data_IF_099521883760
#
_entry.id   IF_099521883760
#
_cell.length_a   1.000
_cell.length_b   1.000
_cell.length_c   1.000
_cell.angle_alpha   90.00
_cell.angle_beta   90.00
_cell.angle_gamma   90.00
#
_symmetry.space_group_name_H-M   'P 1'
#
loop_
_entity.id
_entity.type
_entity.pdbx_description
1 polymer ?
#
# COMPACT_ATOMS: atom_id res chain seq x y z
N UNK A 1 -24.12 -11.88 -18.47
CA UNK A 1 -24.18 -10.81 -17.57
C UNK A 1 -23.01 -10.10 -17.03
N UNK A 2 -22.79 -8.68 -17.92
CA UNK A 2 -20.97 -8.59 -17.29
C UNK A 2 -21.93 -7.57 -15.99
N UNK A 3 -21.10 -8.45 -14.53
CA UNK A 3 -21.26 -7.50 -13.17
C UNK A 3 -20.90 -6.49 -13.58
N UNK A 4 -21.42 -5.03 -13.38
CA UNK A 4 -20.95 -4.00 -12.89
C UNK A 4 -19.75 -3.39 -12.61
N UNK A 5 -18.11 -3.99 -13.13
CA UNK A 5 -17.68 -3.66 -11.93
C UNK A 5 -16.76 -2.66 -11.66
N UNK A 6 -17.57 -1.42 -11.51
CA UNK A 6 -17.32 0.11 -11.08
C UNK A 6 -18.49 0.30 -10.13
N UNK A 7 -18.10 -0.14 -8.73
CA UNK A 7 -18.96 -0.04 -7.56
C UNK A 7 -18.25 0.89 -7.13
N UNK A 8 -18.69 2.09 -7.31
CA UNK A 8 -18.48 3.39 -6.62
C UNK A 8 -19.33 3.15 -5.00
N UNK A 9 -18.76 3.94 -4.01
CA UNK A 9 -20.38 4.40 -3.30
C UNK A 9 -20.73 5.84 -4.14
N UNK A 10 -22.37 5.84 -3.61
CA UNK A 10 -22.89 7.07 -4.26
C UNK A 10 -22.70 8.51 -3.92
N UNK A 11 -21.35 8.69 -2.84
CA UNK A 11 -20.73 9.68 -2.59
C UNK A 11 -18.97 10.05 -3.00
N UNK A 12 -19.01 10.13 -3.86
CA UNK A 12 -17.65 10.66 -4.15
C UNK A 12 -16.75 11.20 -3.31
N UNK A 13 -15.63 10.84 -3.13
CA UNK A 13 -14.65 11.92 -2.19
C UNK A 13 -15.25 11.86 -0.81
N UNK A 14 -16.08 11.20 -0.16
CA UNK A 14 -16.56 11.10 0.96
C UNK A 14 -15.65 10.18 2.38
N UNK A 15 -14.53 9.30 1.51
CA UNK A 15 -13.89 8.32 2.36
C UNK A 15 -13.11 8.93 2.89
N UNK A 16 -12.72 8.62 4.35
CA UNK A 16 -11.41 9.08 4.95
C UNK A 16 -10.25 8.13 5.27
N UNK A 17 -8.72 8.65 4.63
CA UNK A 17 -7.73 7.38 4.65
C UNK A 17 -6.93 8.60 5.60
N UNK A 18 -6.05 7.97 6.34
CA UNK A 18 -5.13 8.58 7.02
C UNK A 18 -3.35 7.72 7.24
N UNK A 19 -2.49 8.34 7.50
CA UNK A 19 -1.42 7.62 8.27
C UNK A 19 -1.48 8.07 9.70
N UNK A 20 -0.99 6.88 10.28
CA UNK A 20 -1.14 6.96 11.87
C UNK A 20 0.22 7.41 11.97
N UNK A 21 0.22 8.57 12.73
CA UNK A 21 1.77 9.31 13.17
C UNK A 21 2.12 8.63 14.18
N UNK A 22 1.54 8.64 15.07
CA UNK A 22 1.60 8.47 16.82
C UNK A 22 1.75 6.37 16.72
N UNK A 23 1.91 5.67 15.60
CA UNK A 23 1.68 4.17 15.45
C UNK A 23 3.79 4.12 14.97
N UNK A 24 4.29 3.32 16.08
CA UNK A 24 5.27 3.27 16.07
C UNK A 24 5.67 2.08 15.75
N UNK A 25 6.46 1.01 14.88
CA UNK A 25 6.96 0.54 14.30
C UNK A 25 8.30 0.06 13.86
N UNK A 26 9.52 -1.05 13.71
CA UNK A 26 11.00 -0.19 13.26
C UNK A 26 11.23 -1.55 12.54
N UNK A 27 11.80 -1.11 11.22
CA UNK A 27 12.34 -1.86 10.28
C UNK A 27 13.26 -2.21 10.54
N UNK A 28 14.80 -1.40 11.31
CA UNK A 28 15.54 -1.61 11.79
C UNK A 28 15.92 -0.85 13.04
N UNK A 29 17.13 -0.73 13.81
CA UNK A 29 17.06 -0.40 15.26
C UNK A 29 17.43 1.12 15.09
N UNK A 30 16.19 1.70 15.63
CA UNK A 30 16.07 3.15 15.46
C UNK A 30 15.06 3.80 14.33
N UNK A 31 15.21 2.63 13.35
CA UNK A 31 14.43 3.24 12.16
C UNK A 31 12.59 3.19 12.42
N UNK A 32 11.87 4.26 12.65
CA UNK A 32 10.43 3.51 12.39
C UNK A 32 10.12 3.56 10.85
N UNK A 33 9.17 2.87 10.49
CA UNK A 33 8.46 2.45 8.95
C UNK A 33 8.01 3.77 8.88
N UNK A 34 7.21 4.28 9.84
CA UNK A 34 6.37 5.77 9.55
C UNK A 34 5.37 5.75 8.23
N UNK A 35 4.80 4.64 8.03
CA UNK A 35 4.14 4.24 6.65
C UNK A 35 3.11 3.72 7.15
N UNK A 36 2.21 4.15 8.31
CA UNK A 36 0.90 3.15 8.62
C UNK A 36 -0.49 3.30 8.55
N UNK A 37 -0.55 3.06 6.65
CA UNK A 37 -2.11 3.59 6.18
C UNK A 37 -3.32 2.96 6.49
N UNK A 38 -4.14 3.65 6.68
CA UNK A 38 -5.21 3.20 7.28
C UNK A 38 -6.51 4.38 5.97
N UNK A 39 -7.42 3.12 5.54
CA UNK A 39 -8.93 4.30 5.39
C UNK A 39 -10.22 3.26 6.74
N UNK A 40 -10.95 4.36 6.73
CA UNK A 40 -12.29 4.58 7.56
C UNK A 40 -13.60 3.32 6.64
N UNK A 41 -14.07 3.23 6.96
CA UNK A 41 -14.69 2.03 6.61
C UNK A 41 -16.21 2.05 7.52
N UNK A 42 -17.22 2.45 6.75
CA UNK A 42 -18.89 2.91 6.83
C UNK A 42 -19.16 2.35 8.36
N UNK A 43 -18.55 0.94 8.53
CA UNK A 43 -18.50 1.33 10.31
C UNK A 43 -17.85 1.79 11.38
N UNK A 44 -17.12 2.11 10.90
CA UNK A 44 -16.25 3.54 11.75
C UNK A 44 -14.93 2.51 11.89
N UNK A 45 -14.70 1.30 11.41
CA UNK A 45 -13.66 0.67 11.43
C UNK A 45 -12.34 0.73 11.09
N UNK A 46 -11.09 0.54 10.97
CA UNK A 46 -9.94 0.83 10.16
C UNK A 46 -9.75 -0.21 9.53
N UNK A 47 -9.24 -0.17 8.21
CA UNK A 47 -8.64 -1.18 7.13
C UNK A 47 -7.34 -0.69 6.98
N UNK A 48 -6.26 -1.54 6.92
CA UNK A 48 -4.70 -1.69 6.57
C UNK A 48 -4.69 -1.63 5.15
N UNK A 49 -4.40 -0.19 4.84
CA UNK A 49 -4.29 -0.11 3.07
C UNK A 49 -2.63 0.12 2.71
N UNK A 50 -2.82 0.48 1.21
CA UNK A 50 -1.21 0.24 1.07
C UNK A 50 -1.25 1.14 -0.01
N UNK A 51 -0.32 2.00 0.06
CA UNK A 51 0.10 3.09 -1.09
C UNK A 51 0.67 2.18 -2.43
N UNK A 52 -0.31 3.40 -3.59
CA UNK A 52 -0.24 2.51 -4.58
C UNK A 52 0.76 3.35 -5.82
N UNK A 53 1.48 4.22 -5.21
CA UNK A 53 2.40 5.18 -6.14
C UNK A 53 3.31 6.15 -5.21
N UNK A 54 4.22 5.29 -5.56
CA UNK A 54 5.49 5.82 -4.79
C UNK A 54 6.15 7.28 -4.18
N UNK A 55 5.64 8.02 -5.44
CA UNK A 55 6.56 9.60 -5.57
C UNK A 55 5.56 10.19 -5.04
N UNK A 56 3.94 9.88 -4.80
CA UNK A 56 2.74 10.78 -4.40
C UNK A 56 2.93 11.08 -3.08
N UNK A 57 2.21 11.55 -2.51
CA UNK A 57 2.29 12.10 -1.29
C UNK A 57 1.14 11.29 -0.44
N UNK A 58 1.42 10.47 1.03
CA UNK A 58 0.72 9.54 2.03
C UNK A 58 -0.51 10.27 1.99
N UNK A 59 -1.42 9.41 2.46
CA UNK A 59 -2.71 9.81 3.23
C UNK A 59 -2.21 10.98 4.17
N UNK A 60 -3.13 11.74 4.53
CA UNK A 60 -3.13 13.22 5.48
C UNK A 60 -2.57 12.49 7.06
N UNK A 61 -1.61 12.60 7.66
CA UNK A 61 -1.43 12.27 9.22
C UNK A 61 -2.54 12.21 10.22
N UNK A 62 -2.31 11.45 11.16
CA UNK A 62 -3.12 11.56 12.06
C UNK A 62 -2.60 11.42 13.18
N UNK A 63 -2.46 12.42 15.02
CA UNK A 63 -1.80 12.59 15.79
C UNK A 63 -2.72 11.50 16.67
N UNK A 64 -3.92 10.88 16.72
CA UNK A 64 -4.89 10.23 17.34
C UNK A 64 -5.50 9.18 16.86
N UNK A 65 -4.91 8.30 16.42
CA UNK A 65 -4.85 6.77 15.51
C UNK A 65 -6.07 7.00 15.04
N UNK A 66 -6.14 7.82 14.32
CA UNK A 66 -7.80 8.55 12.87
C UNK A 66 -9.19 8.82 13.39
N UNK A 67 -9.27 9.27 14.88
CA UNK A 67 -10.13 10.20 15.25
C UNK A 67 -10.40 11.59 14.05
N UNK A 68 -8.94 12.34 14.77
CA UNK A 68 -8.90 13.82 14.10
C UNK A 68 -7.87 13.50 12.78
N UNK A 69 -8.35 14.10 11.65
CA UNK A 69 -7.50 13.53 10.33
C UNK A 69 -7.32 15.69 9.94
N UNK A 70 -5.67 15.40 10.37
CA UNK A 70 -5.14 16.92 9.81
C UNK A 70 -5.70 17.21 8.49
N UNK A 71 -5.54 18.56 7.65
CA UNK A 71 -5.73 18.83 6.36
C UNK A 71 -4.59 18.73 6.29
N UNK A 72 -4.14 18.13 4.64
CA UNK A 72 -3.19 18.34 3.96
C UNK A 72 -2.20 19.93 3.78
N UNK A 73 -1.90 19.93 4.46
CA UNK A 73 -1.08 21.69 4.50
C UNK A 73 -0.42 21.91 2.95
N UNK A 74 0.15 20.88 2.02
CA UNK A 74 0.79 21.13 0.75
C UNK A 74 -0.76 21.38 -0.31
N UNK A 75 -1.58 21.16 -0.23
CA UNK A 75 -2.87 21.40 -0.66
C UNK A 75 -3.99 22.23 -0.45
N UNK A 76 -3.40 22.76 0.74
CA UNK A 76 -4.74 23.43 1.81
C UNK A 76 -6.16 23.60 1.70
N UNK A 77 -6.36 21.93 1.99
CA UNK A 77 -7.83 21.27 1.15
C UNK A 77 -7.56 19.94 2.69
N UNK A 78 -8.75 19.71 2.70
CA UNK A 78 -9.21 18.25 3.06
C UNK A 78 -9.03 17.26 1.71
N UNK A 79 -8.11 16.22 2.05
CA UNK A 79 -8.38 14.71 1.20
C UNK A 79 -8.95 13.61 1.40
N UNK A 80 -10.06 13.74 0.56
CA UNK A 80 -10.82 12.51 1.05
C UNK A 80 -11.18 11.47 0.23
N UNK A 81 -11.63 10.34 -0.16
CA UNK A 81 -11.17 9.17 -1.39
C UNK A 81 -12.51 8.85 -1.58
N UNK A 82 -12.50 8.12 -2.93
CA UNK A 82 -13.64 7.60 -3.66
C UNK A 82 -13.21 5.86 -3.12
N UNK A 83 -14.16 5.44 -2.40
CA UNK A 83 -14.00 3.59 -2.63
C UNK A 83 -14.94 3.49 -3.64
N UNK A 84 -13.57 2.41 -4.88
CA UNK A 84 -14.09 1.59 -5.71
C UNK A 84 -13.39 0.71 -5.70
N UNK A 85 -14.13 0.01 -6.30
CA UNK A 85 -14.16 -1.63 -6.65
C UNK A 85 -12.40 -1.68 -7.37
N UNK A 86 -11.31 -2.20 -6.62
CA UNK A 86 -9.91 -2.85 -7.12
C UNK A 86 -9.92 -3.91 -8.43
N UNK A 87 -10.60 -3.45 -8.66
CA UNK A 87 -10.56 -4.10 -10.65
C UNK A 87 -9.64 -3.57 -11.38
N UNK A 88 -9.93 -2.54 -12.29
CA UNK A 88 -9.10 -1.87 -12.93
C UNK A 88 -7.96 -0.84 -12.60
N UNK A 89 -6.90 -1.55 -11.80
CA UNK A 89 -5.91 -0.50 -11.04
C UNK A 89 -4.69 -0.36 -11.86
N UNK A 90 -4.66 -1.12 -13.18
CA UNK A 90 -3.64 -0.62 -13.86
C UNK A 90 -3.36 0.93 -14.65
N UNK A 91 -4.66 1.88 -14.76
CA UNK A 91 -4.51 3.14 -14.96
C UNK A 91 -4.09 3.87 -13.71
N UNK A 92 -4.12 3.42 -12.52
CA UNK A 92 -3.78 4.26 -11.27
C UNK A 92 -2.01 3.58 -10.85
N UNK A 93 -1.31 2.78 -11.87
CA UNK A 93 0.04 2.98 -11.74
C UNK A 93 1.11 4.04 -12.52
N UNK A 94 2.15 4.37 -12.00
CA UNK A 94 2.76 5.48 -12.36
C UNK A 94 3.61 4.85 -13.55
N UNK A 95 4.71 4.03 -13.00
CA UNK A 95 5.48 3.04 -13.75
C UNK A 95 5.14 1.55 -13.72
N UNK A 96 3.96 0.77 -14.38
CA UNK A 96 4.06 -0.64 -13.88
C UNK A 96 4.96 -1.40 -14.66
N UNK A 97 5.28 -2.16 -13.57
CA UNK A 97 6.38 -3.25 -14.31
C UNK A 97 5.79 -4.28 -15.42
N UNK A 98 4.36 -4.48 -15.23
CA UNK A 98 3.90 -5.36 -16.14
C UNK A 98 3.00 -4.55 -17.32
N UNK A 99 3.09 -5.69 -18.38
CA UNK A 99 2.22 -4.69 -19.37
C UNK A 99 0.94 -5.11 -19.95
N UNK A 100 0.17 -6.16 -19.18
CA UNK A 100 -0.46 -6.56 -18.88
C UNK A 100 -1.64 -6.20 -17.82
N UNK A 101 -2.86 -5.93 -18.12
CA UNK A 101 -3.46 -5.29 -17.22
C UNK A 101 -4.11 -6.37 -15.93
N UNK A 102 -4.63 -7.46 -16.68
CA UNK A 102 -4.97 -8.46 -16.17
C UNK A 102 -3.94 -9.81 -15.55
N UNK A 103 -2.31 -9.57 -15.67
CA UNK A 103 -1.64 -9.95 -15.00
C UNK A 103 -0.95 -9.07 -14.15
N UNK A 104 -1.14 -7.61 -14.03
CA UNK A 104 -0.64 -6.62 -12.99
C UNK A 104 -1.80 -7.00 -11.82
N UNK A 105 -2.93 -7.24 -12.37
CA UNK A 105 -4.35 -7.07 -11.25
C UNK A 105 -4.23 -8.48 -10.52
N UNK A 106 -3.78 -9.78 -11.46
CA UNK A 106 -3.19 -10.93 -10.55
C UNK A 106 -2.28 -10.65 -9.72
N UNK A 107 -1.20 -9.91 -10.41
CA UNK A 107 0.22 -9.85 -9.32
C UNK A 107 0.06 -9.10 -7.97
N UNK A 108 -0.90 -8.26 -8.17
CA UNK A 108 -1.73 -7.46 -6.80
C UNK A 108 -2.20 -7.81 -5.61
N UNK A 109 -3.20 -8.74 -6.03
CA UNK A 109 -4.35 -9.81 -5.31
C UNK A 109 -3.40 -10.67 -4.47
N UNK A 110 -2.43 -11.33 -5.69
CA UNK A 110 -1.40 -12.25 -4.45
C UNK A 110 -0.69 -11.56 -3.90
N UNK A 111 -0.11 -10.43 -4.42
CA UNK A 111 0.97 -9.74 -3.00
C UNK A 111 0.01 -9.58 -1.77
N UNK A 112 -1.08 -8.99 -2.10
CA UNK A 112 -2.09 -9.09 -0.92
C UNK A 112 -2.84 -10.24 0.00
N UNK A 113 -3.18 -11.46 -1.17
CA UNK A 113 -3.31 -12.77 -1.05
C UNK A 113 -2.21 -13.34 0.82
N UNK A 114 -0.96 -13.18 0.40
CA UNK A 114 -0.08 -13.51 1.03
C UNK A 114 0.53 -12.82 1.99
N UNK A 115 0.57 -11.46 1.71
CA UNK A 115 1.13 -10.29 2.95
C UNK A 115 0.57 -9.99 3.67
N UNK A 116 0.76 -9.06 4.87
CA UNK A 116 0.44 -8.20 6.07
C UNK A 116 -1.59 -7.66 5.58
N UNK A 117 -2.27 -8.05 6.56
CA UNK A 117 -3.82 -7.81 6.38
C UNK A 117 -4.06 -6.95 7.36
N UNK A 118 -3.41 -7.51 8.25
CA UNK A 118 -4.48 -6.65 9.94
C UNK A 118 -3.16 -6.68 10.79
N UNK A 119 -3.52 -5.81 12.15
CA UNK A 119 -3.04 -6.07 13.44
C UNK A 119 -2.71 -7.19 13.98
N UNK A 120 -1.71 -7.66 14.36
CA UNK A 120 -1.46 -9.22 15.07
C UNK A 120 -0.90 -10.00 13.60
N UNK A 121 -1.39 -9.58 12.64
CA UNK A 121 -0.51 -10.77 11.48
C UNK A 121 1.18 -10.32 11.27
N UNK A 122 1.26 -11.73 11.32
CA UNK A 122 2.98 -11.78 11.49
C UNK A 122 3.74 -12.93 10.50
N UNK A 123 4.70 -12.59 10.05
CA UNK A 123 5.10 -13.36 9.38
C UNK A 123 6.73 -14.33 9.44
N UNK A 124 6.81 -15.63 9.97
CA UNK A 124 8.09 -15.87 10.23
C UNK A 124 8.66 -15.20 11.54
N UNK A 125 10.16 -14.75 11.03
CA UNK A 125 10.12 -14.18 12.11
C UNK A 125 10.48 -12.30 11.92
N UNK A 126 9.54 -11.80 11.19
CA UNK A 126 9.03 -10.25 11.19
C UNK A 126 8.37 -9.93 11.83
N UNK A 127 8.47 -8.80 12.17
CA UNK A 127 7.69 -7.98 13.03
C UNK A 127 6.36 -7.66 12.27
N UNK A 128 5.30 -7.24 12.82
CA UNK A 128 4.27 -6.46 11.82
C UNK A 128 4.97 -5.55 11.13
N UNK A 129 5.11 -4.44 11.64
CA UNK A 129 6.35 -3.33 10.38
C UNK A 129 6.61 -3.56 9.56
N UNK A 130 7.49 -4.95 9.75
CA UNK A 130 8.75 -5.33 8.68
C UNK A 130 7.70 -6.42 7.63
N UNK A 131 6.74 -6.94 8.21
CA UNK A 131 6.23 -7.82 7.38
C UNK A 131 4.84 -7.10 6.63
N UNK A 132 4.66 -5.53 7.06
CA UNK A 132 3.59 -4.68 6.46
C UNK A 132 4.79 -3.78 5.16
N UNK A 133 5.81 -3.49 5.41
CA UNK A 133 6.77 -2.82 4.93
C UNK A 133 7.12 -3.59 3.72
N UNK A 134 7.51 -5.16 3.64
CA UNK A 134 7.75 -5.76 2.83
C UNK A 134 6.62 -6.41 1.50
N UNK A 135 5.50 -5.98 2.25
CA UNK A 135 3.64 -6.08 1.24
C UNK A 135 3.91 -4.75 0.67
N UNK A 136 4.14 -3.39 1.30
CA UNK A 136 4.40 -2.17 0.89
C UNK A 136 5.63 -2.13 -0.94
N UNK A 137 6.29 -2.56 -0.51
CA UNK A 137 7.94 -2.65 -1.27
C UNK A 137 7.56 -3.80 -2.46
N UNK A 138 7.12 -4.74 -2.53
CA UNK A 138 6.02 -5.63 -3.38
C UNK A 138 5.42 -5.52 -4.32
N UNK A 139 4.22 -4.00 -3.42
CA UNK A 139 3.34 -3.36 -4.21
C UNK A 139 3.86 -2.36 -5.15
N UNK A 140 4.86 -1.79 -4.25
CA UNK A 140 5.77 -0.77 -5.49
C UNK A 140 6.99 -1.63 -6.41
N UNK A 141 7.14 -2.54 -6.12
CA UNK A 141 7.68 -3.24 -7.16
C UNK A 141 6.87 -3.76 -8.75
N UNK A 142 5.78 -3.54 -8.65
CA UNK A 142 4.51 -4.00 -9.78
C UNK A 142 4.03 -2.53 -10.17
N UNK A 143 3.82 -1.13 -9.29
CA UNK A 143 3.29 -0.44 -9.62
C UNK A 143 4.00 0.45 -10.07
N UNK A 144 5.14 0.94 -9.39
CA UNK A 144 6.67 1.67 -9.81
C UNK A 144 7.80 1.30 -10.39
N UNK A 145 7.56 -0.19 -10.82
CA UNK A 145 9.12 -0.42 -11.17
C UNK A 145 9.95 -0.46 -9.98
N UNK A 146 9.69 -0.60 -8.47
CA UNK A 146 11.02 -0.60 -7.54
C UNK A 146 11.98 -1.38 -8.31
N UNK A 147 13.42 -0.94 -8.00
CA UNK A 147 14.47 -1.95 -8.17
C UNK A 147 14.88 -2.17 -6.80
N UNK A 148 14.64 -3.66 -6.49
CA UNK A 148 15.65 -4.06 -5.00
C UNK A 148 16.89 -3.88 -4.91
N UNK A 149 18.02 -4.07 -6.27
CA UNK A 149 18.97 -3.77 -5.96
C UNK A 149 19.66 -3.06 -6.11
N UNK A 150 19.04 -1.96 -6.14
CA UNK A 150 19.36 -0.54 -5.67
C UNK A 150 18.36 0.42 -4.94
N UNK A 151 18.02 -0.34 -4.06
CA UNK A 151 17.13 0.32 -2.99
C UNK A 151 18.57 1.59 -2.08
N UNK A 152 19.17 1.32 -1.70
CA UNK A 152 20.44 1.39 -1.22
C UNK A 152 21.23 3.01 -1.88
N UNK A 153 21.39 2.53 -3.04
CA UNK A 153 21.46 3.12 -3.89
C UNK A 153 20.92 4.64 -4.67
N UNK A 154 19.51 4.45 -4.34
CA UNK A 154 18.69 5.07 -5.17
C UNK A 154 18.88 7.00 -5.17
N UNK A 155 18.37 7.34 -6.28
CA UNK A 155 18.67 9.07 -6.27
C UNK A 155 20.21 8.84 -5.77
N UNK A 156 20.82 8.92 -6.13
CA UNK A 156 22.49 9.45 -5.47
C UNK A 156 22.68 9.25 -4.39
N UNK A 157 22.09 7.75 -3.73
CA UNK A 157 22.29 7.12 -2.38
C UNK A 157 21.58 7.58 -0.88
N UNK A 158 20.44 8.76 -1.63
CA UNK A 158 19.65 8.75 -0.92
C UNK A 158 18.76 8.02 -0.21
N UNK A 159 18.36 6.63 -1.24
CA UNK A 159 17.76 5.58 -0.31
C UNK A 159 16.30 5.43 -1.03
N UNK A 160 15.40 4.42 -1.14
CA UNK A 160 14.35 4.33 -1.61
C UNK A 160 13.36 4.54 -0.65
N UNK A 161 12.58 5.88 -0.63
CA UNK A 161 11.58 5.86 0.32
C UNK A 161 11.49 5.45 1.55
N UNK A 162 12.74 5.00 2.46
CA UNK A 162 12.88 4.57 3.33
C UNK A 162 13.30 2.73 3.41
N UNK A 163 13.08 2.04 2.46
CA UNK A 163 13.20 0.75 2.51
C UNK A 163 14.54 0.46 1.89
N UNK A 164 15.71 1.21 1.96
CA UNK A 164 17.14 1.19 2.41
C UNK A 164 17.56 1.11 3.59
N UNK A 165 16.40 0.75 4.40
CA UNK A 165 16.62 0.42 5.92
C UNK A 165 16.36 -1.14 6.30
N UNK A 166 15.75 -1.81 5.24
CA UNK A 166 15.22 -2.95 5.68
C UNK A 166 16.29 -4.16 6.20
N UNK A 167 16.42 -4.71 6.28
CA UNK A 167 16.97 -6.13 6.96
C UNK A 167 16.92 -7.07 5.91
N UNK A 168 17.78 -7.48 5.30
CA UNK A 168 18.24 -8.69 4.44
C UNK A 168 16.72 -9.76 4.80
N UNK A 169 16.73 -10.17 6.09
CA UNK A 169 15.19 -11.00 6.66
C UNK A 169 13.81 -10.33 6.15
N UNK A 170 13.54 -9.07 6.21
CA UNK A 170 12.89 -8.57 5.47
C UNK A 170 12.45 -8.40 3.80
N UNK A 171 13.76 -8.08 3.50
CA UNK A 171 14.03 -8.25 1.78
C UNK A 171 13.74 -9.53 1.49
N UNK A 172 14.51 -10.52 2.37
CA UNK A 172 13.68 -11.92 1.56
C UNK A 172 12.53 -12.07 1.50
N UNK A 173 11.60 -11.79 2.05
CA UNK A 173 10.28 -11.44 2.61
C UNK A 173 9.59 -11.01 1.25
N UNK A 174 10.42 -9.81 0.75
CA UNK A 174 9.81 -9.06 -0.03
C UNK A 174 9.77 -10.07 -1.49
N UNK A 175 10.75 -10.85 -2.01
CA UNK A 175 11.11 -11.67 -2.55
C UNK A 175 10.22 -12.88 -2.84
N UNK A 176 9.63 -13.57 -1.78
CA UNK A 176 8.76 -14.57 -1.43
C UNK A 176 7.79 -14.06 -1.77
N UNK A 177 6.91 -12.93 -1.71
CA UNK A 177 5.83 -12.33 -2.06
C UNK A 177 6.30 -12.12 -3.64
N UNK A 178 6.97 -11.68 -4.04
CA UNK A 178 6.56 -11.35 -5.47
C UNK A 178 6.69 -13.25 -6.37
N UNK A 179 7.72 -13.65 -5.63
CA UNK A 179 7.92 -15.04 -6.25
C UNK A 179 6.45 -16.02 -6.17
N UNK A 180 5.70 -15.55 -5.19
CA UNK A 180 4.49 -15.95 -5.06
C UNK A 180 3.63 -15.27 -6.25
N UNK A 181 3.31 -14.25 -6.01
CA UNK A 181 2.54 -13.24 -7.26
C UNK A 181 2.78 -13.79 -8.82
N UNK A 182 4.09 -14.27 -9.16
CA UNK A 182 4.58 -14.80 -10.66
C UNK A 182 3.97 -16.14 -10.71
N UNK A 183 3.66 -16.87 -9.53
CA UNK A 183 3.56 -18.53 -9.43
C UNK A 183 2.31 -18.46 -10.63
N UNK A 184 1.88 -19.86 -11.05
CA UNK A 184 0.59 -20.27 -11.46
C UNK A 184 -0.49 -19.68 -11.29
N UNK A 185 -0.67 -20.15 -9.66
CA UNK A 185 -1.79 -20.39 -8.76
C UNK A 185 -2.29 -19.20 -9.00
N UNK A 186 -4.19 -19.08 -9.15
CA UNK A 186 -4.88 -17.98 -8.91
C UNK A 186 -5.19 -17.30 -7.42
N UNK A 187 -4.84 -15.67 -7.70
CA UNK A 187 -5.53 -15.15 -6.04
C UNK A 187 -6.75 -15.66 -5.54
N UNK A 188 -6.75 -15.78 -4.14
CA UNK A 188 -7.74 -16.07 -3.44
C UNK A 188 -8.56 -14.99 -3.47
N UNK A 189 -8.10 -13.73 -3.31
CA UNK A 189 -8.62 -12.19 -3.05
C UNK A 189 -9.53 -12.63 -4.33
N UNK A 190 -11.02 -12.32 -4.32
CA UNK A 190 -12.02 -11.83 -5.33
C UNK A 190 -11.81 -10.55 -5.80
N UNK A 191 -11.93 -9.72 -4.78
CA UNK A 191 -12.37 -8.19 -4.62
C UNK A 191 -11.33 -7.62 -3.94
N UNK A 192 -11.02 -6.47 -4.23
CA UNK A 192 -9.95 -5.44 -3.97
C UNK A 192 -10.83 -4.23 -3.59
N UNK A 193 -10.96 -3.43 -2.19
CA UNK A 193 -10.99 -2.01 -1.82
C UNK A 193 -9.95 -1.05 -2.27
N UNK A 194 -10.44 -0.10 -3.12
CA UNK A 194 -9.44 0.39 -3.72
C UNK A 194 -10.04 2.13 -3.50
N UNK A 195 -8.72 3.11 -3.36
CA UNK A 195 -9.15 4.41 -2.44
C UNK A 195 -8.56 5.10 -3.55
N UNK A 196 -9.28 6.12 -4.36
CA UNK A 196 -8.91 7.31 -5.41
C UNK A 196 -9.10 8.59 -4.42
N UNK A 197 -7.75 9.34 -4.34
CA UNK A 197 -8.07 10.65 -3.63
C UNK A 197 -8.48 11.82 -4.75
N UNK A 198 -9.03 13.08 -4.14
CA UNK A 198 -9.73 14.64 -4.56
C UNK A 198 -8.16 15.15 -4.59
N UNK A 199 -6.75 14.53 -4.44
CA UNK A 199 -6.13 15.14 -4.69
C UNK A 199 -5.47 15.51 -6.38
N UNK A 200 -4.87 16.54 -6.49
CA UNK A 200 -4.19 16.88 -7.74
C UNK A 200 -2.86 16.40 -7.97
#
# INVERSE_FOLDING_TARGET
>A
FVENQNKEIAEPYSVTAFNDFEEIGYLSDFNNYGKFYYAKNTNGTNQVVYCFNADLHSPPDSYDHGANIDPDVSESKEIKYTHVSGYDLYKYAVTPRDKDADLFLKHIKKILDKGYKKKGDTYKTLTEAQFRAATQLAIYYYTDSADLTTLKTYNDNKGYHGFDKLDDATLAVVHELITYAEDVTLPMTQNLDFFVPNSS
#
